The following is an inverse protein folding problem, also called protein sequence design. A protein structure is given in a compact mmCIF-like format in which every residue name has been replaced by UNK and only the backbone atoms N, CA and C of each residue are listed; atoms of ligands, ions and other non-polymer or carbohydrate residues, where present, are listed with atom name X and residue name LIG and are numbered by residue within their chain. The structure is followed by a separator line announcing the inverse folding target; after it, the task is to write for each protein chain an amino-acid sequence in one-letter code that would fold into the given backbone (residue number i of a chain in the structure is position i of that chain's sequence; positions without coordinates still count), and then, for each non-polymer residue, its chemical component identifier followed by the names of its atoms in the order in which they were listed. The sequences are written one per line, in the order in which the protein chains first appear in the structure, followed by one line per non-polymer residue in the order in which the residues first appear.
data_IF_950895292814
#
_entry.id   IF_950895292814
#
_cell.length_a   1.000
_cell.length_b   1.000
_cell.length_c   1.000
_cell.angle_alpha   90.00
_cell.angle_beta   90.00
_cell.angle_gamma   90.00
#
_symmetry.space_group_name_H-M   'P 1'
#
loop_
_entity.id
_entity.type
_entity.pdbx_description
1 polymer ?
#
# COMPACT_ATOMS: atom_id res chain seq x y z
N UNK A 1 10.07 -18.05 -2.60
CA UNK A 1 10.52 -17.03 -2.45
C UNK A 1 11.13 -17.39 -1.28
N UNK A 2 12.29 -16.74 -0.33
CA UNK A 2 12.42 -16.16 0.70
C UNK A 2 12.79 -15.26 1.46
N UNK A 3 12.16 -14.52 2.24
CA UNK A 3 11.30 -13.68 2.94
C UNK A 3 12.30 -13.90 4.54
N UNK A 4 13.35 -12.63 5.32
CA UNK A 4 13.89 -13.06 6.10
C UNK A 4 13.20 -11.60 6.97
N UNK A 5 13.03 -12.30 8.59
CA UNK A 5 12.40 -10.78 9.15
C UNK A 5 13.14 -10.70 10.68
N UNK A 6 12.87 -10.00 11.29
CA UNK A 6 13.53 -9.88 12.34
C UNK A 6 13.36 -8.25 13.50
N UNK A 7 13.48 -8.30 14.34
CA UNK A 7 13.08 -6.54 14.75
C UNK A 7 13.86 -5.21 14.35
N UNK A 8 13.49 -4.11 14.13
CA UNK A 8 13.72 -3.15 13.76
C UNK A 8 15.75 -2.54 13.68
N UNK A 9 16.46 -3.29 13.02
CA UNK A 9 17.57 -2.81 13.19
C UNK A 9 18.73 -4.08 13.56
N UNK A 10 17.79 -5.24 13.35
CA UNK A 10 18.23 -6.62 13.76
C UNK A 10 18.91 -7.25 12.50
N UNK A 11 20.01 -7.57 13.16
CA UNK A 11 21.19 -8.31 11.72
C UNK A 11 21.60 -9.33 12.49
N UNK A 12 22.22 -9.98 13.53
CA UNK A 12 22.48 -11.00 14.15
C UNK A 12 21.27 -12.43 13.93
N UNK A 13 22.02 -13.47 12.82
CA UNK A 13 21.70 -14.39 12.64
C UNK A 13 20.41 -15.04 13.37
N UNK A 14 20.87 -15.37 14.42
CA UNK A 14 20.17 -15.76 15.63
C UNK A 14 18.59 -14.85 16.14
N UNK A 15 18.86 -13.80 15.94
CA UNK A 15 17.43 -13.30 15.86
C UNK A 15 16.47 -13.13 14.46
N UNK A 16 17.04 -13.42 13.64
CA UNK A 16 16.50 -13.37 11.99
C UNK A 16 15.42 -14.65 12.04
N UNK A 17 14.39 -14.71 11.12
CA UNK A 17 13.54 -15.82 11.31
C UNK A 17 13.30 -15.81 9.74
N UNK A 18 13.93 -16.71 8.64
CA UNK A 18 13.59 -17.07 7.55
C UNK A 18 12.40 -18.11 7.21
N UNK A 19 11.45 -17.27 6.34
CA UNK A 19 10.13 -17.94 5.48
C UNK A 19 10.39 -18.42 4.22
N UNK A 20 10.15 -19.41 3.97
CA UNK A 20 9.89 -19.99 2.08
C UNK A 20 8.34 -19.71 1.88
N UNK A 21 8.21 -19.10 1.01
CA UNK A 21 6.90 -18.89 0.50
C UNK A 21 6.90 -19.19 -1.13
N UNK A 22 6.25 -20.44 -1.41
CA UNK A 22 5.92 -21.09 -3.11
C UNK A 22 5.40 -20.09 -3.87
N UNK A 23 5.87 -19.70 -4.42
CA UNK A 23 5.24 -18.71 -5.45
C UNK A 23 4.44 -18.84 -6.93
N UNK A 24 4.60 -20.07 -6.64
CA UNK A 24 3.54 -20.98 -8.01
C UNK A 24 2.39 -21.35 -7.01
N UNK A 25 1.36 -21.50 -7.37
CA UNK A 25 -0.26 -21.99 -6.60
C UNK A 25 -0.59 -22.79 -8.20
N UNK A 26 -0.79 -23.46 -8.12
CA UNK A 26 -1.13 -24.50 -9.49
C UNK A 26 -0.53 -23.89 -10.92
N UNK A 27 -1.70 -23.16 -11.58
CA UNK A 27 -1.12 -22.44 -12.81
C UNK A 27 -0.90 -21.28 -12.15
N UNK A 28 -1.03 -20.30 -11.39
CA UNK A 28 -0.55 -18.75 -10.79
C UNK A 28 0.75 -18.01 -10.43
N UNK A 29 0.80 -17.63 -10.70
CA UNK A 29 1.75 -16.75 -9.24
C UNK A 29 1.19 -15.79 -8.31
N UNK A 30 1.53 -16.03 -7.03
CA UNK A 30 1.48 -15.16 -6.31
C UNK A 30 1.88 -13.99 -6.59
N UNK A 31 0.94 -12.84 -6.24
CA UNK A 31 1.31 -11.20 -6.21
C UNK A 31 2.00 -10.63 -5.01
N UNK A 32 2.83 -9.99 -4.77
CA UNK A 32 3.31 -9.44 -3.81
C UNK A 32 2.59 -9.18 -2.47
N UNK A 33 1.17 -8.55 -2.69
CA UNK A 33 0.45 -8.96 -1.41
C UNK A 33 -0.02 -10.23 -0.90
N UNK A 34 -0.14 -11.32 -1.88
CA UNK A 34 -0.20 -12.96 -0.95
C UNK A 34 0.69 -13.08 -0.44
N UNK A 35 1.90 -13.10 -0.38
CA UNK A 35 3.38 -12.87 -0.14
C UNK A 35 3.22 -12.12 1.17
N UNK A 36 2.83 -10.86 1.16
CA UNK A 36 2.78 -9.88 2.82
C UNK A 36 1.82 -10.50 3.56
N UNK A 37 0.55 -10.81 3.09
CA UNK A 37 -0.59 -11.61 3.39
C UNK A 37 -0.48 -12.50 4.43
N UNK A 38 0.30 -13.58 3.98
CA UNK A 38 0.97 -14.80 4.58
C UNK A 38 1.87 -14.57 5.56
N UNK A 39 2.61 -13.77 4.89
CA UNK A 39 4.64 -13.60 6.31
C UNK A 39 3.45 -12.48 7.16
N UNK A 40 2.65 -11.93 7.55
CA UNK A 40 2.10 -11.42 8.50
C UNK A 40 1.51 -12.36 9.07
N UNK A 41 0.34 -13.20 8.59
CA UNK A 41 -0.12 -14.71 9.82
C UNK A 41 0.83 -14.88 10.02
N UNK A 42 2.30 -15.72 9.51
CA UNK A 42 3.18 -16.63 9.62
C UNK A 42 3.79 -16.18 11.32
N UNK A 43 3.89 -14.80 10.63
CA UNK A 43 5.07 -13.84 12.04
C UNK A 43 4.26 -13.53 12.70
N UNK A 44 3.01 -13.10 13.17
CA UNK A 44 2.57 -13.02 14.03
C UNK A 44 1.92 -13.87 15.18
N UNK A 45 1.60 -14.11 16.29
CA UNK A 45 1.42 -14.97 17.35
C UNK A 45 2.32 -16.09 17.59
N UNK A 46 1.76 -17.03 17.87
CA UNK A 46 2.49 -18.08 18.20
C UNK A 46 1.91 -19.60 17.32
N UNK A 47 2.84 -20.12 16.83
CA UNK A 47 2.62 -21.05 15.35
C UNK A 47 3.12 -22.20 15.97
N UNK A 48 2.71 -23.82 15.69
CA UNK A 48 3.21 -24.87 15.45
C UNK A 48 3.61 -25.21 14.18
N UNK A 49 4.75 -25.70 14.28
CA UNK A 49 5.59 -26.24 13.11
C UNK A 49 5.52 -27.55 12.84
N UNK A 50 5.32 -28.59 11.89
CA UNK A 50 5.37 -29.78 11.73
C UNK A 50 7.23 -29.91 11.26
N UNK A 51 7.78 -30.75 12.07
CA UNK A 51 9.04 -30.70 11.93
C UNK A 51 9.43 -31.05 11.21
N UNK A 52 9.26 -31.35 9.51
CA UNK A 52 9.04 -31.39 8.09
C UNK A 52 8.80 -30.10 7.66
N UNK A 53 8.53 -28.99 7.95
CA UNK A 53 8.52 -27.51 7.84
C UNK A 53 9.19 -26.72 8.93
N UNK A 54 10.01 -27.36 9.36
CA UNK A 54 11.43 -25.75 10.25
C UNK A 54 12.78 -26.97 9.50
N UNK A 55 13.46 -26.24 9.14
CA UNK A 55 14.88 -26.08 8.79
C UNK A 55 15.89 -25.08 9.11
N UNK A 56 17.39 -25.12 8.91
CA UNK A 56 18.12 -23.73 8.96
C UNK A 56 18.65 -23.17 7.70
N UNK A 57 18.55 -22.59 7.69
CA UNK A 57 19.73 -21.46 6.52
C UNK A 57 20.53 -20.57 7.17
N UNK A 58 21.75 -20.60 7.13
CA UNK A 58 22.75 -19.43 7.32
C UNK A 58 22.54 -18.93 8.34
N UNK A 59 22.67 -20.33 9.52
CA UNK A 59 22.19 -20.38 11.01
C UNK A 59 20.81 -18.85 11.37
N UNK A 60 19.91 -18.82 10.52
CA UNK A 60 18.48 -18.68 11.20
C UNK A 60 17.57 -19.80 10.80
N UNK A 61 16.55 -19.96 11.42
CA UNK A 61 15.63 -21.09 11.71
C UNK A 61 14.86 -20.51 10.65
N UNK A 62 14.53 -21.10 9.39
CA UNK A 62 13.67 -21.14 8.65
C UNK A 62 12.23 -21.89 8.61
N UNK A 63 11.14 -21.79 8.28
CA UNK A 63 9.91 -21.99 8.23
C UNK A 63 9.63 -21.99 6.86
N UNK A 64 9.15 -23.63 6.66
CA UNK A 64 8.56 -23.71 4.71
C UNK A 64 7.15 -23.55 4.83
N UNK A 65 6.37 -22.20 4.42
CA UNK A 65 4.93 -21.88 4.57
C UNK A 65 4.04 -22.43 3.32
N UNK A 66 3.33 -23.35 4.48
CA UNK A 66 2.46 -23.89 3.59
C UNK A 66 1.12 -23.31 3.12
N UNK A 67 0.73 -22.64 2.15
CA UNK A 67 -0.10 -21.50 2.12
C UNK A 67 -1.42 -22.57 1.94
N UNK A 68 -1.72 -23.66 1.79
CA UNK A 68 -2.92 -24.01 2.04
C UNK A 68 -3.81 -24.18 3.06
N UNK A 69 -2.64 -24.05 4.40
CA UNK A 69 -2.93 -24.42 5.75
C UNK A 69 -2.87 -23.02 6.53
N UNK A 70 -2.64 -21.91 5.97
CA UNK A 70 -2.47 -20.78 6.16
C UNK A 70 -3.39 -19.89 5.88
N UNK A 71 -4.26 -18.99 6.65
CA UNK A 71 -5.77 -18.21 6.40
C UNK A 71 -5.25 -16.72 6.26
N UNK A 72 -4.71 -16.43 5.23
CA UNK A 72 -3.65 -15.16 4.90
C UNK A 72 -4.66 -13.73 5.27
N UNK A 73 -3.70 -12.91 6.55
CA UNK A 73 -4.17 -11.58 6.81
C UNK A 73 -4.78 -11.01 5.60
N UNK A 74 -5.80 -10.22 6.11
CA UNK A 74 -6.71 -9.07 5.33
C UNK A 74 -5.86 -8.24 4.86
N UNK A 75 -5.95 -7.61 3.82
CA UNK A 75 -5.75 -6.54 3.29
C UNK A 75 -6.23 -4.94 4.38
N UNK A 76 -5.09 -4.35 4.89
CA UNK A 76 -5.02 -2.91 5.36
C UNK A 76 -4.69 -1.91 4.71
N UNK A 77 -5.39 -1.08 5.43
CA UNK A 77 -5.87 0.08 4.94
C UNK A 77 -4.71 0.71 4.36
N UNK A 78 -3.25 0.47 5.42
CA UNK A 78 -2.36 1.14 4.82
C UNK A 78 -1.46 0.42 3.41
N UNK A 79 -2.12 -0.81 3.34
CA UNK A 79 -1.89 -1.22 1.76
C UNK A 79 -2.44 -0.96 0.85
N UNK A 80 -3.28 -0.40 1.08
CA UNK A 80 -4.86 0.25 0.43
C UNK A 80 -4.08 1.74 -0.06
N UNK A 81 -3.38 2.32 0.93
CA UNK A 81 -2.84 3.69 0.79
C UNK A 81 -1.65 3.50 -0.07
N UNK A 82 -0.62 3.07 0.16
CA UNK A 82 0.55 2.00 -0.63
C UNK A 82 0.34 2.11 -1.67
N UNK A 83 -1.00 1.28 -2.29
CA UNK A 83 -1.16 0.56 -3.42
C UNK A 83 -1.62 1.85 -4.28
N UNK A 84 -2.38 3.05 -3.66
CA UNK A 84 -2.55 4.26 -4.34
C UNK A 84 -1.68 5.33 -4.63
N UNK A 85 -0.69 5.32 -3.57
CA UNK A 85 0.48 5.99 -3.92
C UNK A 85 1.18 6.00 -4.61
N UNK A 86 1.71 4.57 -4.96
CA UNK A 86 2.75 3.80 -5.80
C UNK A 86 2.00 3.91 -7.31
N UNK A 87 0.59 4.03 -7.42
CA UNK A 87 0.31 4.54 -8.95
C UNK A 87 0.79 5.36 -8.97
N UNK A 88 0.42 6.54 -8.06
CA UNK A 88 0.27 7.93 -8.57
C UNK A 88 1.72 8.79 -8.69
N UNK A 89 2.98 7.93 -8.17
CA UNK A 89 3.98 8.13 -8.15
C UNK A 89 4.99 7.49 -9.06
N UNK A 90 4.26 6.29 -9.50
CA UNK A 90 5.19 5.28 -10.14
C UNK A 90 4.54 4.68 -11.28
N UNK A 91 3.41 5.44 -12.15
CA UNK A 91 1.86 5.37 -13.06
C UNK A 91 3.13 4.49 -14.21
N UNK A 92 2.34 3.04 -14.51
CA UNK A 92 2.55 2.17 -15.33
C UNK A 92 2.52 2.85 -16.89
N UNK A 93 1.91 4.21 -17.26
CA UNK A 93 1.61 4.83 -18.43
C UNK A 93 3.40 5.83 -18.61
N UNK A 94 3.43 5.37 -20.10
CA UNK A 94 4.70 6.66 -20.64
C UNK A 94 4.43 8.36 -20.87
N UNK A 95 2.94 8.35 -20.83
CA UNK A 95 2.20 9.65 -20.37
C UNK A 95 2.47 10.09 -19.08
N UNK A 96 2.85 11.21 -18.50
CA UNK A 96 3.20 11.89 -17.26
C UNK A 96 1.58 12.12 -16.69
N UNK A 97 1.20 11.88 -15.56
CA UNK A 97 0.02 11.93 -15.18
C UNK A 97 -0.21 13.58 -14.67
N UNK A 98 -1.70 14.20 -15.17
CA UNK A 98 -1.79 15.39 -15.19
C UNK A 98 -1.49 16.32 -13.86
N UNK A 99 -1.93 14.99 -12.34
CA UNK A 99 -2.33 15.29 -11.54
C UNK A 99 -0.73 15.01 -10.73
N UNK A 100 0.31 15.78 -10.69
CA UNK A 100 1.18 14.96 -9.87
C UNK A 100 1.48 15.14 -8.40
N UNK A 101 1.30 14.03 -7.31
CA UNK A 101 1.58 13.75 -6.33
C UNK A 101 2.63 14.40 -5.61
N UNK A 102 2.34 15.65 -4.83
CA UNK A 102 2.88 16.49 -3.74
C UNK A 102 3.23 15.78 -2.61
N UNK A 103 2.69 15.02 -1.52
CA UNK A 103 2.82 14.33 -1.12
C UNK A 103 1.37 13.99 -0.16
N UNK A 104 1.04 13.17 0.93
CA UNK A 104 0.26 12.64 1.72
C UNK A 104 0.17 13.24 3.38
N UNK A 105 -1.29 12.99 3.76
CA UNK A 105 -1.58 12.85 4.60
C UNK A 105 -2.67 12.18 5.43
N UNK A 106 -2.35 11.35 6.60
CA UNK A 106 -3.46 10.06 7.30
C UNK A 106 -4.66 10.95 8.14
N UNK A 107 -5.90 11.22 7.47
CA UNK A 107 -6.50 12.01 8.46
C UNK A 107 -7.22 11.39 9.45
N UNK A 108 -7.55 9.82 9.27
CA UNK A 108 -7.78 8.68 9.66
C UNK A 108 -8.02 7.71 9.22
N UNK A 109 -7.89 6.22 9.90
CA UNK A 109 -7.90 5.24 9.70
C UNK A 109 -8.11 4.62 8.09
N UNK A 110 -9.12 5.11 7.72
CA UNK A 110 -9.55 5.04 6.08
C UNK A 110 -9.63 6.15 5.46
N UNK A 111 -9.34 7.31 5.85
CA UNK A 111 -8.81 8.84 5.17
C UNK A 111 -8.08 9.18 5.11
N UNK A 112 -7.44 9.53 3.60
CA UNK A 112 -6.08 9.90 3.38
C UNK A 112 -6.34 11.17 2.33
N UNK A 113 -5.73 12.15 2.96
CA UNK A 113 -5.40 13.65 2.18
C UNK A 113 -4.10 13.12 0.98
N UNK A 114 -4.59 13.48 -0.29
CA UNK A 114 -3.49 13.58 -1.27
C UNK A 114 -3.28 15.10 -1.51
N UNK A 115 -1.90 15.76 -1.35
CA UNK A 115 -1.70 16.96 -2.44
C UNK A 115 -1.39 16.59 -3.63
N UNK A 116 -1.97 17.35 -4.60
CA UNK A 116 -1.80 17.14 -6.06
C UNK A 116 -1.75 18.23 -6.85
N UNK A 117 -0.49 18.63 -7.50
CA UNK A 117 -0.12 20.01 -8.26
C UNK A 117 -0.25 19.54 -9.69
N UNK A 118 -1.80 20.06 -10.05
CA UNK A 118 -2.21 20.18 -11.19
C UNK A 118 -1.21 20.92 -12.38
N UNK A 119 -1.23 20.32 -12.87
CA UNK A 119 -0.21 21.16 -14.36
C UNK A 119 -0.80 22.63 -14.94
N UNK A 120 0.37 23.30 -15.38
CA UNK A 120 0.48 24.78 -15.29
C UNK A 120 -0.91 25.41 -15.96
N UNK A 121 -1.81 24.69 -16.84
CA UNK A 121 -3.11 25.43 -17.73
C UNK A 121 -4.35 25.16 -16.41
N UNK A 122 -4.05 24.24 -14.91
CA UNK A 122 -5.01 24.15 -14.32
C UNK A 122 -4.66 25.16 -13.33
N UNK A 123 -5.89 26.11 -12.54
CA UNK A 123 -5.47 26.72 -11.51
C UNK A 123 -3.91 26.74 -10.71
N UNK A 124 -3.34 28.17 -10.56
CA UNK A 124 -2.19 27.88 -9.57
C UNK A 124 -1.88 27.28 -8.13
N UNK A 125 -1.72 26.64 -7.90
CA UNK A 125 -1.84 26.07 -6.34
C UNK A 125 -1.89 24.33 -6.20
N UNK A 126 -1.29 23.88 -4.75
CA UNK A 126 -1.55 22.35 -4.18
C UNK A 126 -2.95 22.16 -4.42
N UNK A 127 -3.74 21.79 -4.75
CA UNK A 127 -4.95 20.70 -4.65
C UNK A 127 -4.82 19.66 -3.58
N UNK A 128 -5.64 19.88 -2.58
CA UNK A 128 -5.90 18.65 -1.77
C UNK A 128 -6.77 17.83 -1.82
N UNK A 129 -6.80 16.80 -2.05
CA UNK A 129 -7.84 15.83 -2.35
C UNK A 129 -8.51 14.33 -1.25
N UNK A 130 -9.12 14.05 -0.66
CA UNK A 130 -9.40 13.40 0.84
C UNK A 130 -10.28 12.67 -0.07
N UNK A 131 -9.73 10.99 -0.16
CA UNK A 131 -9.64 9.98 -0.49
C UNK A 131 -10.17 8.76 0.49
N UNK A 132 -10.64 8.05 0.02
CA UNK A 132 -10.75 6.26 1.03
C UNK A 132 -9.93 5.62 0.17
N UNK A 133 -8.75 4.93 0.74
CA UNK A 133 -7.63 4.15 -0.22
C UNK A 133 -8.29 2.89 -0.53
N UNK A 134 -9.17 2.21 0.16
CA UNK A 134 -9.84 0.74 -0.47
C UNK A 134 -10.89 1.26 -1.28
N UNK A 135 -11.42 2.24 -1.67
CA UNK A 135 -12.67 2.21 -2.71
C UNK A 135 -12.51 2.02 -4.30
N UNK A 136 -13.24 2.46 -4.50
CA UNK A 136 -12.64 1.92 -6.35
C UNK A 136 -11.48 2.47 -6.83
N UNK A 137 -10.27 2.26 -6.41
CA UNK A 137 -8.86 2.77 -6.66
C UNK A 137 -9.04 3.38 -8.46
N UNK A 138 -9.28 2.23 -9.33
CA UNK A 138 -9.00 2.68 -10.28
C UNK A 138 -10.12 3.23 -11.31
N UNK A 139 -11.66 3.48 -10.22
CA UNK A 139 -12.22 4.87 -11.05
C UNK A 139 -11.93 5.93 -10.56
N UNK A 140 -10.95 6.13 -9.28
CA UNK A 140 -10.67 7.18 -8.58
C UNK A 140 -9.57 7.50 -9.43
N UNK A 141 -8.73 7.20 -9.98
CA UNK A 141 -7.11 7.18 -10.60
C UNK A 141 -7.47 7.45 -11.79
N UNK A 142 -8.23 6.97 -12.36
CA UNK A 142 -8.93 7.71 -13.86
C UNK A 142 -9.96 8.94 -13.95
N UNK A 143 -10.44 9.27 -12.81
CA UNK A 143 -11.34 10.28 -12.68
C UNK A 143 -10.23 11.59 -12.06
N UNK A 144 -9.63 10.70 -11.44
CA UNK A 144 -9.06 12.16 -10.19
C UNK A 144 -8.85 13.49 -10.99
N UNK A 145 -7.89 13.60 -12.72
CA UNK A 145 -7.89 14.76 -13.11
C UNK A 145 -8.51 15.53 -13.23
N UNK A 146 -9.98 15.19 -13.59
CA UNK A 146 -11.57 15.88 -14.36
C UNK A 146 -11.75 16.38 -12.80
N UNK A 147 -11.75 15.21 -11.43
CA UNK A 147 -12.31 15.76 -10.71
C UNK A 147 -11.80 16.99 -9.73
N UNK A 148 -10.22 17.33 -10.06
CA UNK A 148 -9.58 18.39 -9.39
C UNK A 148 -10.17 19.43 -9.93
N UNK A 149 -10.31 19.68 -11.01
CA UNK A 149 -11.12 20.66 -12.24
C UNK A 149 -12.53 21.40 -11.80
N UNK A 150 -13.54 20.21 -10.94
CA UNK A 150 -14.74 20.57 -10.56
C UNK A 150 -14.80 21.41 -9.58
N UNK A 151 -15.21 22.99 -9.69
CA UNK A 151 -15.19 23.95 -8.69
C UNK A 151 -16.31 23.19 -7.95
N UNK A 152 -17.42 22.46 -7.68
CA UNK A 152 -18.73 21.92 -6.98
C UNK A 152 -18.32 20.95 -6.17
N UNK A 153 -17.11 20.41 -6.00
CA UNK A 153 -16.09 19.44 -4.81
C UNK A 153 -15.54 20.29 -4.14
N UNK A 154 -15.28 21.53 -4.48
CA UNK A 154 -14.35 21.94 -4.04
C UNK A 154 -14.67 23.17 -2.49
N UNK A 155 -13.93 23.07 -1.52
CA UNK A 155 -13.99 23.47 -0.50
C UNK A 155 -12.67 24.41 0.02
N UNK A 156 -13.02 25.79 -0.06
CA UNK A 156 -11.87 26.59 0.68
C UNK A 156 -11.69 25.91 1.92
N UNK A 157 -10.27 25.42 2.33
CA UNK A 157 -10.13 25.32 3.66
C UNK A 157 -9.03 26.19 4.17
N UNK A 158 -9.51 26.83 4.42
CA UNK A 158 -8.45 28.15 5.39
C UNK A 158 -7.88 27.69 6.70
N UNK A 159 -7.82 26.68 6.89
CA UNK A 159 -6.58 25.80 8.04
C UNK A 159 -5.70 24.99 7.29
N UNK A 160 -5.53 24.62 6.21
CA UNK A 160 -4.59 23.48 5.82
C UNK A 160 -3.22 24.34 5.09
N UNK A 161 -2.25 25.51 5.29
CA UNK A 161 -1.40 25.64 5.18
C UNK A 161 -0.42 25.59 4.01
N UNK A 162 -1.38 23.97 3.28
CA UNK A 162 0.05 23.44 2.19
C UNK A 162 -0.96 23.28 1.07
N UNK A 163 -2.13 23.66 0.97
CA UNK A 163 -2.73 23.17 -0.44
C UNK A 163 -3.95 25.24 -0.54
N UNK A 164 -4.01 25.42 -1.62
CA UNK A 164 -4.97 26.11 -1.82
C UNK A 164 -6.84 26.15 -1.36
N UNK A 165 -6.59 24.85 -1.69
CA UNK A 165 -8.08 24.11 -1.80
C UNK A 165 -8.32 23.01 -1.58
N UNK A 166 -9.34 22.08 -0.52
CA UNK A 166 -9.80 20.73 -0.63
C UNK A 166 -10.60 20.12 -1.32
N UNK A 167 -10.90 18.84 -2.11
CA UNK A 167 -11.87 18.14 -2.77
C UNK A 167 -11.98 17.32 -1.44
N UNK A 168 -13.59 16.88 -1.56
CA UNK A 168 -13.66 16.20 -0.63
C UNK A 168 -14.24 14.64 -1.41
N UNK A 169 -13.50 13.40 -2.06
CA UNK A 169 -13.52 12.47 -2.98
C UNK A 169 -13.96 10.77 -1.92
N UNK A 170 -14.01 11.46 -0.86
CA UNK A 170 -14.39 9.95 -0.25
C UNK A 170 -15.60 8.90 -0.17
N UNK A 171 -16.83 9.79 -0.84
CA UNK A 171 -17.56 9.10 -1.27
C UNK A 171 -17.30 8.69 -2.43
N UNK A 172 -16.78 8.23 -3.50
CA UNK A 172 -16.26 7.61 -4.63
C UNK A 172 -15.55 5.78 -4.55
#
# INVERSE_FOLDING_TARGET
MRVVLGDKGEYGTGRLTAYEIPLRVDDGLRTPHDVAALLRTVHTGTHIYPRDKVSSVMGMTLFIVDPATVDPAPFTNDDWALTLLRCLTSPSTEERPQARLCGFLFLAPDRLRLYLDANEEALPGVTAADVRPGGALTALLAALPSLLDEQWLTTTDADDPHCSRVVDLTDW
#
